data_IF_518402556050
#
_entry.id   IF_518402556050
#
_cell.length_a   1.000
_cell.length_b   1.000
_cell.length_c   1.000
_cell.angle_alpha   90.00
_cell.angle_beta   90.00
_cell.angle_gamma   90.00
#
_symmetry.space_group_name_H-M   'P 1'
#
loop_
_entity.id
_entity.type
_entity.pdbx_description
1 polymer ?
#
# COMPACT_ATOMS: atom_id res chain seq x y z
N UNK A 1 -6.42 -20.75 -27.90
CA UNK A 1 -5.09 -20.96 -27.30
C UNK A 1 -5.36 -19.25 -27.67
N UNK A 2 -4.79 -18.02 -27.03
CA UNK A 2 -5.41 -17.04 -27.46
C UNK A 2 -3.71 -16.39 -27.95
N UNK A 3 -3.91 -15.73 -29.24
CA UNK A 3 -2.37 -15.22 -29.94
C UNK A 3 -2.09 -14.15 -29.18
N UNK A 4 -0.60 -14.10 -28.81
CA UNK A 4 0.39 -13.42 -28.34
C UNK A 4 -0.08 -11.92 -28.31
N UNK A 5 -0.19 -11.64 -30.05
CA UNK A 5 -1.20 -9.94 -30.07
C UNK A 5 -2.51 -9.61 -29.41
N UNK A 6 -3.04 -10.89 -28.81
CA UNK A 6 -4.67 -10.92 -28.34
C UNK A 6 -4.32 -10.68 -26.59
N UNK A 7 -3.30 -10.99 -26.33
CA UNK A 7 -3.28 -11.01 -24.73
C UNK A 7 -2.23 -9.70 -25.00
N UNK A 8 -1.23 -9.21 -25.71
CA UNK A 8 -0.75 -7.66 -26.15
C UNK A 8 -1.67 -6.92 -25.90
N UNK A 9 -2.86 -7.12 -26.38
CA UNK A 9 -3.76 -5.92 -26.63
C UNK A 9 -4.98 -6.13 -25.47
N UNK A 10 -5.41 -7.14 -25.13
CA UNK A 10 -6.04 -7.16 -23.76
C UNK A 10 -5.33 -6.73 -22.41
N UNK A 11 -3.99 -6.76 -22.46
CA UNK A 11 -3.60 -6.23 -21.32
C UNK A 11 -2.97 -4.96 -21.61
N UNK A 12 -3.24 -4.26 -22.89
CA UNK A 12 -2.98 -2.73 -22.82
C UNK A 12 -1.57 -2.31 -22.85
N UNK A 13 -0.97 -3.31 -23.41
CA UNK A 13 0.62 -3.74 -23.85
C UNK A 13 1.24 -1.97 -24.11
N UNK A 14 2.09 -1.40 -23.67
CA UNK A 14 2.71 -0.76 -24.32
C UNK A 14 4.07 -1.05 -24.61
N UNK A 15 4.56 -0.08 -25.74
CA UNK A 15 6.01 -0.09 -26.27
C UNK A 15 6.62 1.58 -25.44
N UNK A 16 6.64 0.96 -24.40
CA UNK A 16 6.97 1.99 -23.55
C UNK A 16 8.77 2.72 -24.69
N UNK A 17 8.49 3.59 -23.94
CA UNK A 17 9.86 5.06 -24.73
C UNK A 17 10.39 5.39 -23.15
N UNK A 18 9.98 4.77 -22.08
CA UNK A 18 10.25 5.92 -20.48
C UNK A 18 11.70 6.00 -20.34
N UNK A 19 12.16 7.07 -19.55
CA UNK A 19 13.74 6.97 -19.49
C UNK A 19 13.60 6.51 -18.41
N UNK A 20 14.70 5.72 -18.13
CA UNK A 20 15.14 5.14 -16.70
C UNK A 20 14.96 5.99 -15.71
N UNK A 21 15.22 7.07 -16.03
CA UNK A 21 15.39 7.87 -14.78
C UNK A 21 13.85 8.40 -14.44
N UNK A 22 12.64 8.49 -15.42
CA UNK A 22 11.28 8.37 -15.30
C UNK A 22 11.06 7.44 -14.74
N UNK A 23 11.08 6.13 -14.94
CA UNK A 23 11.21 4.74 -14.42
C UNK A 23 11.70 4.74 -12.74
N UNK A 24 12.47 5.35 -12.60
CA UNK A 24 13.44 5.40 -10.84
C UNK A 24 12.76 6.55 -10.37
N UNK A 25 12.22 7.76 -10.51
CA UNK A 25 11.75 8.75 -9.98
C UNK A 25 10.30 8.39 -9.49
N UNK A 26 9.56 7.65 -10.65
CA UNK A 26 8.64 7.16 -10.08
C UNK A 26 8.33 5.81 -9.33
N UNK A 27 9.02 4.91 -8.98
CA UNK A 27 9.53 4.14 -7.87
C UNK A 27 9.83 4.79 -6.90
N UNK A 28 10.70 5.78 -6.57
CA UNK A 28 10.96 6.74 -5.83
C UNK A 28 9.72 7.16 -5.11
N UNK A 29 8.76 7.62 -5.68
CA UNK A 29 7.85 8.37 -5.41
C UNK A 29 6.55 7.62 -5.21
N UNK A 30 6.36 6.39 -5.92
CA UNK A 30 5.62 5.50 -5.31
C UNK A 30 5.90 4.57 -3.86
N UNK A 31 7.23 4.44 -3.50
CA UNK A 31 7.31 3.54 -2.16
C UNK A 31 7.82 4.62 -0.99
N UNK A 32 7.63 5.75 -1.16
CA UNK A 32 7.18 6.62 0.01
C UNK A 32 6.13 6.18 0.89
N UNK A 33 5.31 6.31 0.50
CA UNK A 33 4.07 5.82 1.58
C UNK A 33 4.19 4.64 2.69
N UNK A 34 4.70 3.55 1.24
CA UNK A 34 5.05 2.26 1.86
C UNK A 34 6.00 1.78 3.38
N UNK A 35 7.12 3.16 2.95
CA UNK A 35 8.14 3.53 3.63
C UNK A 35 7.64 3.68 5.39
N UNK A 36 6.84 4.89 4.71
CA UNK A 36 6.26 5.80 5.96
C UNK A 36 5.20 4.79 6.67
N UNK A 37 4.76 3.92 6.09
CA UNK A 37 4.12 2.92 6.67
C UNK A 37 4.40 1.89 7.62
N UNK A 38 5.98 1.56 7.47
CA UNK A 38 6.98 0.72 8.18
C UNK A 38 7.27 1.50 9.54
N UNK A 39 7.65 2.98 9.25
CA UNK A 39 7.77 3.82 10.07
C UNK A 39 6.82 4.15 10.91
N UNK A 40 5.73 4.57 10.38
CA UNK A 40 4.48 4.61 11.61
C UNK A 40 3.83 2.95 12.55
N UNK A 41 4.31 1.74 11.72
CA UNK A 41 4.35 0.90 12.33
C UNK A 41 5.16 0.67 14.13
N UNK A 42 6.93 1.14 13.08
CA UNK A 42 7.78 0.94 13.89
C UNK A 42 7.34 2.10 15.50
N UNK A 43 7.21 3.43 15.18
CA UNK A 43 6.72 3.82 16.22
C UNK A 43 5.40 3.56 17.20
N UNK A 44 4.81 3.20 16.69
CA UNK A 44 3.56 2.77 17.15
C UNK A 44 3.69 1.86 18.56
N UNK A 45 4.73 0.72 18.03
CA UNK A 45 5.02 -0.65 18.25
C UNK A 45 5.98 0.02 19.73
N UNK A 46 7.01 0.86 19.54
CA UNK A 46 7.14 1.23 20.65
C UNK A 46 7.16 2.13 21.60
N UNK A 47 6.00 2.49 21.10
CA UNK A 47 5.32 3.64 22.34
C UNK A 47 4.22 2.69 23.31
N UNK A 48 3.58 1.72 22.50
CA UNK A 48 2.06 0.85 23.32
C UNK A 48 2.96 -0.39 23.23
N UNK A 49 4.34 -1.27 22.62
CA UNK A 49 4.68 -2.34 22.93
C UNK A 49 3.35 -3.69 22.52
N UNK A 50 2.30 -3.29 21.49
CA UNK A 50 1.55 -4.26 21.02
C UNK A 50 1.50 -3.81 19.25
N UNK A 51 0.88 -4.62 18.81
CA UNK A 51 1.09 -4.69 17.01
C UNK A 51 -0.68 -5.11 16.27
N UNK A 52 -1.34 -5.19 17.63
CA UNK A 52 -2.91 -5.22 17.03
C UNK A 52 -3.50 -4.71 16.05
N UNK A 53 -2.88 -3.45 15.25
CA UNK A 53 -3.23 -2.48 14.62
C UNK A 53 -2.61 -2.65 13.14
N UNK A 54 -1.64 -4.15 13.28
CA UNK A 54 -0.87 -4.20 11.73
C UNK A 54 -2.20 -5.65 11.20
N UNK A 55 -3.06 -6.24 10.19
CA UNK A 55 -3.68 -7.08 10.12
C UNK A 55 -2.74 -7.95 9.52
N UNK A 56 -1.76 -7.50 8.70
CA UNK A 56 -1.07 -8.54 8.25
C UNK A 56 -0.06 -9.58 9.07
N UNK A 57 -0.53 -10.97 9.46
CA UNK A 57 0.24 -11.76 10.11
C UNK A 57 1.77 -11.91 9.99
N UNK A 58 1.80 -12.10 8.84
CA UNK A 58 3.71 -12.43 8.29
C UNK A 58 3.87 -10.52 9.00
N UNK A 59 4.01 -9.49 8.44
CA UNK A 59 4.16 -8.48 9.27
C UNK A 59 3.98 -8.23 10.85
N UNK A 60 3.22 -8.72 11.87
CA UNK A 60 3.36 -8.94 12.80
C UNK A 60 4.44 -9.58 13.36
N UNK A 61 4.78 -11.02 12.44
CA UNK A 61 5.52 -11.70 12.98
C UNK A 61 6.97 -11.12 12.80
N UNK A 62 7.28 -10.85 11.64
CA UNK A 62 8.36 -10.03 11.64
C UNK A 62 8.73 -8.88 12.94
N UNK A 63 7.95 -8.00 13.16
CA UNK A 63 8.06 -7.01 14.33
C UNK A 63 8.41 -8.05 15.59
N UNK A 64 7.78 -9.23 15.96
CA UNK A 64 8.28 -10.21 17.25
C UNK A 64 9.13 -10.38 17.41
N UNK A 65 9.53 -10.94 15.99
CA UNK A 65 11.13 -11.32 16.03
C UNK A 65 11.99 -10.54 15.96
N UNK A 66 12.16 -8.75 16.22
CA UNK A 66 12.85 -8.02 16.14
C UNK A 66 13.70 -8.11 14.96
N UNK A 67 12.87 -7.89 13.45
CA UNK A 67 13.60 -7.42 12.26
C UNK A 67 12.40 -6.40 11.79
N UNK A 68 12.35 -5.25 11.75
CA UNK A 68 11.27 -4.75 11.05
C UNK A 68 12.00 -4.09 10.03
N UNK A 69 12.98 -4.06 9.61
CA UNK A 69 13.43 -3.63 8.50
C UNK A 69 12.90 -4.98 7.06
N UNK A 70 12.80 -5.99 7.68
CA UNK A 70 12.34 -7.09 6.74
C UNK A 70 11.56 -6.40 5.88
N UNK A 71 10.45 -5.69 6.62
CA UNK A 71 9.17 -4.94 5.80
C UNK A 71 9.46 -4.10 5.06
N UNK A 72 10.67 -3.41 4.99
CA UNK A 72 10.92 -2.38 3.93
C UNK A 72 11.25 -3.21 2.73
N UNK A 73 12.04 -4.62 2.90
CA UNK A 73 12.67 -5.07 1.84
C UNK A 73 11.51 -5.21 0.96
N UNK A 74 10.19 -5.65 1.83
CA UNK A 74 9.05 -6.57 0.96
C UNK A 74 8.61 -5.31 0.00
N UNK A 75 8.20 -3.94 0.84
CA UNK A 75 7.90 -2.71 0.15
C UNK A 75 8.34 -2.32 -1.24
N UNK A 76 10.23 -2.63 -1.10
CA UNK A 76 10.85 -2.12 -2.73
C UNK A 76 10.39 -3.76 -3.18
N UNK A 77 10.45 -4.59 -2.92
CA UNK A 77 9.93 -5.56 -4.07
C UNK A 77 9.13 -5.50 -4.96
N UNK A 78 7.59 -5.28 -4.05
CA UNK A 78 6.25 -5.31 -4.66
C UNK A 78 6.09 -3.59 -5.11
N UNK A 79 7.10 -2.90 -4.88
CA UNK A 79 7.35 -1.20 -5.53
C UNK A 79 7.78 -1.26 -7.18
N UNK A 80 9.12 -2.14 -7.29
CA UNK A 80 9.67 -2.87 -8.73
C UNK A 80 8.77 -3.55 -9.51
N UNK A 81 7.92 -4.52 -8.82
CA UNK A 81 6.67 -4.93 -9.89
C UNK A 81 5.66 -4.11 -9.97
N UNK A 82 5.29 -3.00 -9.05
CA UNK A 82 4.06 -2.27 -9.47
C UNK A 82 5.00 -1.17 -10.13
N UNK A 83 5.90 -0.54 -10.27
CA UNK A 83 6.40 0.52 -11.25
C UNK A 83 6.74 -0.08 -12.57
N UNK A 84 7.08 -1.56 -12.66
CA UNK A 84 6.99 -2.36 -13.90
C UNK A 84 5.71 -2.27 -14.31
N UNK A 85 4.78 -2.94 -14.01
CA UNK A 85 3.40 -2.84 -14.26
C UNK A 85 3.11 -1.80 -14.52
N UNK A 86 3.35 -0.99 -14.02
CA UNK A 86 2.39 0.89 -14.57
C UNK A 86 3.21 1.32 -16.09
N UNK A 87 4.72 1.11 -16.31
CA UNK A 87 4.81 1.12 -17.03
C UNK A 87 4.65 0.35 -18.81
N UNK A 88 4.76 -1.05 -18.25
CA UNK A 88 4.08 -2.02 -19.15
C UNK A 88 3.66 -2.30 -20.00
N UNK A 89 1.85 -2.01 -18.48
CA UNK A 89 0.50 -2.34 -19.18
C UNK A 89 -0.32 -1.46 -17.73
N UNK A 90 -0.90 -0.95 -19.43
CA UNK A 90 -1.97 0.15 -19.04
C UNK A 90 -2.96 -0.18 -18.24
N UNK A 91 -3.93 -1.00 -18.42
CA UNK A 91 -4.80 -1.52 -17.38
C UNK A 91 -4.22 -2.38 -15.95
N UNK A 92 -3.13 -2.33 -16.21
CA UNK A 92 -2.85 -2.81 -14.31
C UNK A 92 -2.12 -1.64 -13.62
N UNK A 93 -2.57 -0.70 -14.00
CA UNK A 93 -2.08 0.67 -13.44
C UNK A 93 -2.80 0.42 -12.24
N UNK A 94 -3.73 -0.08 -12.12
CA UNK A 94 -4.52 -0.13 -10.68
C UNK A 94 -4.04 -0.34 -9.25
N UNK A 95 -3.34 -1.63 -9.26
CA UNK A 95 -2.53 -1.94 -8.52
C UNK A 95 -1.62 -0.98 -7.72
N UNK A 96 -1.03 0.10 -8.66
CA UNK A 96 0.14 1.35 -7.91
C UNK A 96 -1.19 2.05 -7.23
N UNK A 97 -2.49 2.54 -7.77
CA UNK A 97 -2.97 3.20 -6.73
C UNK A 97 -3.88 2.18 -5.29
N UNK A 98 -4.17 0.78 -5.66
CA UNK A 98 -4.32 0.46 -4.44
C UNK A 98 -3.20 0.22 -3.56
N UNK A 99 -2.05 0.04 -4.11
CA UNK A 99 -0.75 0.28 -2.79
C UNK A 99 -0.78 1.35 -2.02
N UNK A 100 -0.97 2.36 -2.52
CA UNK A 100 -1.11 3.46 -1.70
C UNK A 100 -1.69 3.88 -0.97
N UNK A 101 -3.05 3.51 -1.31
CA UNK A 101 -4.38 3.44 -0.68
C UNK A 101 -4.31 2.29 0.29
N UNK A 102 -3.63 1.50 0.25
CA UNK A 102 -3.34 0.14 1.36
C UNK A 102 -2.57 0.85 2.45
N UNK A 103 -1.64 0.93 1.97
CA UNK A 103 -1.03 2.52 2.82
C UNK A 103 -1.68 3.43 3.98
N UNK A 104 -2.41 3.93 3.08
CA UNK A 104 -3.01 4.80 3.59
C UNK A 104 -4.19 4.99 4.65
N UNK A 105 -4.43 3.42 4.64
CA UNK A 105 -5.67 2.73 5.45
C UNK A 105 -5.08 2.51 6.52
N UNK A 106 -3.48 1.89 6.36
CA UNK A 106 -2.85 1.84 7.53
C UNK A 106 -2.68 2.89 8.05
N UNK A 107 -2.33 4.09 7.34
CA UNK A 107 -2.18 4.94 8.68
C UNK A 107 -3.68 5.01 9.83
N UNK A 108 -4.22 5.38 9.23
CA UNK A 108 -6.01 5.32 9.61
C UNK A 108 -6.27 3.81 10.75
N UNK A 109 -5.95 3.21 10.42
CA UNK A 109 -5.80 1.98 11.40
C UNK A 109 -4.98 1.95 12.71
N UNK A 110 -3.46 2.82 12.06
CA UNK A 110 -3.00 2.85 13.38
C UNK A 110 -3.38 3.97 14.14
N UNK A 111 -3.58 5.23 13.60
CA UNK A 111 -4.64 6.15 14.27
C UNK A 111 -5.87 5.83 15.51
N UNK A 112 -6.93 5.36 14.39
CA UNK A 112 -7.91 4.79 15.38
C UNK A 112 -7.52 3.53 16.29
N UNK A 113 -6.49 3.06 16.46
CA UNK A 113 -6.07 2.37 17.32
C UNK A 113 -5.02 2.60 18.29
N UNK A 114 -4.62 3.48 17.94
CA UNK A 114 -3.74 4.59 19.10
C UNK A 114 -4.66 5.65 19.66
N UNK A 115 -5.98 5.73 19.34
CA UNK A 115 -6.94 6.57 19.85
C UNK A 115 -8.01 5.88 20.62
N UNK A 116 -8.32 4.66 19.97
CA UNK A 116 -9.50 3.82 20.57
C UNK A 116 -9.38 2.19 20.93
N UNK A 117 -8.10 2.38 20.68
CA UNK A 117 -7.88 0.67 20.82
C UNK A 117 -7.95 -0.10 20.26
N UNK A 118 -8.51 0.15 19.11
CA UNK A 118 -9.49 -1.33 18.19
C UNK A 118 -9.07 0.03 16.59
N UNK A 119 -8.97 -1.18 15.85
CA UNK A 119 -8.54 -0.70 14.49
C UNK A 119 -9.96 -0.25 13.78
N UNK A 120 -10.28 0.09 12.35
CA UNK A 120 -11.68 0.52 12.07
C UNK A 120 -12.18 -1.03 11.62
N UNK A 121 -11.77 -2.03 11.23
CA UNK A 121 -12.04 -3.01 10.60
C UNK A 121 -12.66 -4.33 12.24
N UNK A 122 -11.76 -4.03 13.21
CA UNK A 122 -11.94 -4.62 14.64
C UNK A 122 -13.49 -4.44 15.11
N UNK A 123 -13.42 -2.54 15.33
CA UNK A 123 -14.96 -2.08 15.07
C UNK A 123 -16.18 -2.68 14.71
N UNK A 124 -15.99 -3.17 13.11
CA UNK A 124 -17.07 -4.01 12.71
C UNK A 124 -17.11 -5.71 13.29
N UNK A 125 -16.79 -5.54 14.12
CA UNK A 125 -16.53 -7.00 14.49
C UNK A 125 -15.97 -8.30 13.96
N UNK A 126 -15.10 -7.57 12.59
CA UNK A 126 -14.81 -8.86 11.96
C UNK A 126 -13.34 -9.60 12.61
N UNK A 127 -13.69 -11.17 12.15
CA UNK A 127 -12.76 -12.04 12.17
C UNK A 127 -11.35 -11.59 11.25
N UNK A 128 -10.15 -12.05 12.09
CA UNK A 128 -9.11 -11.76 11.16
C UNK A 128 -8.73 -12.10 10.22
N UNK A 129 -9.15 -13.08 9.87
CA UNK A 129 -8.87 -13.43 8.22
C UNK A 129 -10.29 -12.75 7.46
N UNK A 130 -11.10 -12.46 7.81
CA UNK A 130 -12.13 -11.61 6.94
C UNK A 130 -11.19 -10.25 6.92
N UNK A 131 -10.78 -9.41 7.87
CA UNK A 131 -9.83 -8.06 8.30
C UNK A 131 -8.95 -8.50 7.15
N UNK A 132 -8.37 -9.57 7.01
CA UNK A 132 -7.06 -9.83 6.40
C UNK A 132 -7.57 -10.09 4.65
N UNK A 133 -8.39 -10.46 3.82
CA UNK A 133 -8.78 -10.87 2.72
C UNK A 133 -9.77 -9.72 2.44
N UNK A 134 -10.51 -8.30 3.42
CA UNK A 134 -10.87 -7.18 2.90
C UNK A 134 -9.95 -6.33 2.66
N UNK A 135 -9.19 -5.91 3.57
CA UNK A 135 -7.97 -5.41 3.43
C UNK A 135 -7.41 -5.22 2.15
N UNK A 136 -6.61 -6.60 2.53
CA UNK A 136 -5.39 -6.99 1.20
C UNK A 136 -5.03 -7.35 0.36
N UNK A 137 -6.60 -7.64 -0.29
CA UNK A 137 -6.84 -8.14 -1.53
C UNK A 137 -8.11 -7.46 -2.14
N UNK A 138 -9.54 -7.45 -1.23
CA UNK A 138 -10.63 -6.74 -1.63
C UNK A 138 -11.16 -5.22 -2.01
N UNK A 139 -10.69 -4.74 -0.93
CA UNK A 139 -10.82 -3.25 -0.88
C UNK A 139 -10.02 -2.19 -1.90
N UNK A 140 -8.72 -3.05 -1.68
CA UNK A 140 -7.51 -1.56 -1.97
C UNK A 140 -7.44 -2.01 -3.73
N UNK A 141 -7.17 -3.33 -4.14
CA UNK A 141 -6.73 -3.49 -5.08
C UNK A 141 -8.15 -4.69 -5.93
N UNK A 142 -9.31 -4.80 -5.58
CA UNK A 142 -10.31 -5.19 -6.16
C UNK A 142 -11.21 -4.18 -6.62
N UNK A 143 -11.56 -3.16 -5.37
CA UNK A 143 -12.69 -2.00 -5.93
C UNK A 143 -11.90 -0.81 -6.06
N UNK A 144 -11.31 -0.18 -4.94
CA UNK A 144 -10.38 1.12 -5.10
C UNK A 144 -9.38 1.58 -6.23
N UNK A 145 -8.27 0.85 -6.12
CA UNK A 145 -7.59 1.07 -7.04
C UNK A 145 -7.93 0.86 -8.34
N UNK A 146 -8.87 -0.46 -8.92
CA UNK A 146 -10.04 -0.27 -10.34
C UNK A 146 -10.86 1.47 -10.52
N UNK A 147 -11.44 1.71 -9.47
CA UNK A 147 -12.18 2.99 -9.41
C UNK A 147 -11.32 3.96 -9.80
N UNK A 148 -10.14 3.98 -8.89
CA UNK A 148 -9.32 5.35 -9.38
C UNK A 148 -9.10 5.59 -10.57
N UNK A 149 -7.87 4.22 -11.09
CA UNK A 149 -7.82 4.03 -12.38
C UNK A 149 -9.30 4.74 -13.38
N UNK A 150 -9.97 4.12 -13.42
CA UNK A 150 -11.56 4.33 -14.14
C UNK A 150 -11.80 5.73 -14.29
N UNK A 151 -11.90 6.72 -12.74
CA UNK A 151 -11.80 8.09 -12.91
C UNK A 151 -10.54 9.23 -12.97
N UNK A 152 -9.69 8.34 -13.54
CA UNK A 152 -8.35 8.86 -14.49
C UNK A 152 -7.92 9.64 -13.04
N UNK A 153 -7.99 9.35 -12.07
CA UNK A 153 -7.54 9.87 -11.04
C UNK A 153 -6.07 10.14 -10.74
N UNK A 154 -4.92 11.88 -10.32
CA UNK A 154 -4.00 11.81 -10.48
C UNK A 154 -3.50 11.01 -9.75
N UNK A 155 -2.40 9.86 -10.17
CA UNK A 155 -1.37 9.34 -8.87
C UNK A 155 -1.14 10.07 -7.81
N UNK A 156 -0.22 11.02 -8.34
CA UNK A 156 0.84 11.80 -7.49
C UNK A 156 -0.13 12.63 -6.34
N UNK A 157 -1.49 13.08 -7.09
CA UNK A 157 -2.42 13.62 -6.40
C UNK A 157 -2.75 12.62 -4.43
N UNK A 158 -2.53 11.32 -5.30
CA UNK A 158 -2.73 10.20 -3.86
C UNK A 158 -1.90 10.17 -3.30
N UNK A 159 -0.66 10.08 -3.88
CA UNK A 159 0.61 9.55 -3.18
C UNK A 159 0.70 11.28 -2.39
N UNK A 160 0.26 11.98 -2.46
CA UNK A 160 0.44 13.22 -1.88
C UNK A 160 -0.41 13.29 -0.50
N UNK A 161 -2.27 13.11 -0.37
CA UNK A 161 -3.28 13.16 0.12
C UNK A 161 -2.35 12.01 1.07
N UNK A 162 -2.05 10.93 0.55
CA UNK A 162 -1.59 9.95 1.26
C UNK A 162 -0.58 10.20 2.16
N UNK A 163 0.86 10.97 1.71
CA UNK A 163 1.63 11.00 2.76
C UNK A 163 1.53 12.08 3.83
N UNK A 164 0.44 13.47 3.26
CA UNK A 164 -0.24 13.89 4.25
C UNK A 164 -1.25 13.69 5.36
N UNK A 165 -1.76 12.35 5.13
CA UNK A 165 -2.42 11.39 5.94
C UNK A 165 -1.70 10.89 6.96
N UNK A 166 -0.77 9.94 6.35
CA UNK A 166 0.60 9.04 7.35
C UNK A 166 1.30 10.13 8.41
N UNK A 167 1.93 11.70 7.83
CA UNK A 167 2.56 12.50 8.58
C UNK A 167 1.62 13.29 10.18
N UNK A 168 0.93 13.49 9.43
CA UNK A 168 -0.11 13.36 10.50
C UNK A 168 -0.52 12.70 11.49
N UNK A 169 -0.36 11.32 10.90
CA UNK A 169 -0.66 10.65 12.00
C UNK A 169 0.60 10.13 13.21
N UNK A 170 1.62 10.27 12.12
CA UNK A 170 2.73 10.25 12.59
C UNK A 170 3.31 11.16 13.91
N UNK A 171 2.67 12.25 13.58
CA UNK A 171 2.73 13.29 14.51
C UNK A 171 2.09 13.01 15.79
N UNK A 172 0.83 12.46 15.78
CA UNK A 172 -0.11 12.01 16.32
C UNK A 172 0.72 11.41 18.12
N UNK A 173 1.08 10.33 17.03
CA UNK A 173 1.83 8.91 17.15
C UNK A 173 2.77 9.56 18.12
N UNK A 174 3.80 10.37 18.13
CA UNK A 174 4.86 10.62 18.33
C UNK A 174 4.73 11.63 19.59
N UNK A 175 3.60 12.67 19.79
CA UNK A 175 2.97 13.06 20.98
C UNK A 175 3.03 12.29 22.13
#
# INVERSE_FOLDING_TARGET
MFSKKDVEKKLGMLKSKAKNRDIFIFFTILLIPNILRQVLYWAAFLKTGQLDFIVSFETQAIYQRGFPFVGIFEEIIIGIIFTFLWFKYTKLRFFAYGWVLDATFDYASVLVWYLAGATPLQLLGLGVITRFLLREIILFYGIFGPLLMIKKSNIMWVIFSSLTIGLLTLLVVLL
#
